data_IF_017755617694
#
_entry.id   IF_017755617694
#
_cell.length_a   1.000
_cell.length_b   1.000
_cell.length_c   1.000
_cell.angle_alpha   90.00
_cell.angle_beta   90.00
_cell.angle_gamma   90.00
#
_symmetry.space_group_name_H-M   'P 1'
#
loop_
_entity.id
_entity.type
_entity.pdbx_description
1 polymer ?
#
# COMPACT_ATOMS: atom_id res chain seq x y z
N UNK A 1 -38.82 51.90 49.48
CA UNK A 1 -38.37 51.00 48.04
C UNK A 1 -37.40 50.71 47.85
N UNK A 2 -36.63 49.19 48.37
CA UNK A 2 -35.25 49.28 48.08
C UNK A 2 -35.65 47.55 47.44
N UNK A 3 -35.99 47.12 46.89
CA UNK A 3 -35.97 45.68 46.17
C UNK A 3 -35.85 45.27 44.60
N UNK A 4 -35.35 46.44 44.12
CA UNK A 4 -34.90 45.60 42.89
C UNK A 4 -33.33 45.47 42.57
N UNK A 5 -32.39 45.77 42.86
CA UNK A 5 -30.67 45.78 42.51
C UNK A 5 -30.09 44.42 42.28
N UNK A 6 -30.74 44.05 43.81
CA UNK A 6 -29.58 42.26 44.40
C UNK A 6 -29.96 41.53 43.47
N UNK A 7 -31.33 41.01 42.91
CA UNK A 7 -31.76 40.21 42.37
C UNK A 7 -31.39 40.25 40.95
N UNK A 8 -31.36 41.07 40.05
CA UNK A 8 -30.73 41.10 38.70
C UNK A 8 -29.15 40.90 38.56
N UNK A 9 -28.54 41.16 39.22
CA UNK A 9 -27.22 41.12 39.67
C UNK A 9 -26.69 39.34 39.78
N UNK A 10 -27.82 38.65 40.48
CA UNK A 10 -27.52 37.32 40.75
C UNK A 10 -28.01 36.55 39.19
N UNK A 11 -29.03 37.00 38.64
CA UNK A 11 -29.57 36.24 37.58
C UNK A 11 -28.49 36.79 36.48
N UNK A 12 -28.09 37.81 36.02
CA UNK A 12 -26.90 37.96 35.29
C UNK A 12 -26.05 36.81 35.11
N UNK A 13 -25.13 37.19 36.79
CA UNK A 13 -24.46 36.42 37.36
C UNK A 13 -24.17 34.73 36.88
N UNK A 14 -25.83 34.18 36.85
CA UNK A 14 -25.68 32.94 37.56
C UNK A 14 -26.02 32.25 35.70
N UNK A 15 -26.46 33.49 34.34
CA UNK A 15 -26.61 33.29 33.25
C UNK A 15 -24.89 33.11 32.64
N UNK A 16 -24.43 34.17 32.72
CA UNK A 16 -22.98 33.89 32.37
C UNK A 16 -22.16 32.69 32.97
N UNK A 17 -22.46 32.07 34.24
CA UNK A 17 -21.86 31.01 34.48
C UNK A 17 -22.56 29.87 33.44
N UNK A 18 -23.51 30.33 33.12
CA UNK A 18 -24.59 28.81 32.10
C UNK A 18 -23.78 28.77 31.11
N UNK A 19 -23.34 29.96 30.81
CA UNK A 19 -22.99 30.38 29.51
C UNK A 19 -21.38 29.42 29.15
N UNK A 20 -20.22 29.87 30.29
CA UNK A 20 -19.03 29.54 30.59
C UNK A 20 -18.96 28.11 30.53
N UNK A 21 -19.88 27.30 30.84
CA UNK A 21 -20.12 26.08 30.96
C UNK A 21 -20.57 25.70 30.12
N UNK A 22 -21.49 25.98 29.27
CA UNK A 22 -21.56 25.28 28.35
C UNK A 22 -20.44 25.39 26.96
N UNK A 23 -19.66 26.37 27.35
CA UNK A 23 -18.63 27.06 26.26
C UNK A 23 -17.43 25.73 26.57
N UNK A 24 -17.27 25.63 27.74
CA UNK A 24 -16.25 24.96 28.38
C UNK A 24 -16.66 23.45 27.86
N UNK A 25 -17.84 22.80 27.91
CA UNK A 25 -18.42 21.53 27.89
C UNK A 25 -18.29 21.61 26.21
N UNK A 26 -18.60 22.43 25.18
CA UNK A 26 -18.84 22.09 23.69
C UNK A 26 -17.24 22.43 23.55
N UNK A 27 -16.35 23.27 23.61
CA UNK A 27 -15.15 22.99 23.44
C UNK A 27 -14.70 21.39 24.50
N UNK A 28 -14.45 21.16 25.29
CA UNK A 28 -14.23 19.76 25.94
C UNK A 28 -15.17 18.54 25.04
N UNK A 29 -15.75 18.60 24.65
CA UNK A 29 -16.94 17.80 23.55
C UNK A 29 -15.79 17.82 22.05
N UNK A 30 -15.53 19.03 21.60
CA UNK A 30 -15.08 19.07 20.29
C UNK A 30 -13.56 18.62 20.45
N UNK A 31 -13.07 19.12 21.45
CA UNK A 31 -11.22 18.06 21.87
C UNK A 31 -11.47 17.04 22.08
N UNK A 32 -12.76 16.08 22.62
CA UNK A 32 -13.15 14.45 22.77
C UNK A 32 -13.03 13.85 21.38
N UNK A 33 -14.49 14.58 20.56
CA UNK A 33 -14.11 13.96 19.43
C UNK A 33 -12.99 14.73 18.57
N UNK A 34 -12.34 15.57 18.96
CA UNK A 34 -10.93 15.58 17.70
C UNK A 34 -10.07 14.51 18.09
N UNK A 35 -10.08 14.24 19.46
CA UNK A 35 -9.20 13.61 19.76
C UNK A 35 -9.31 11.85 19.66
N UNK A 36 -10.91 11.51 19.36
CA UNK A 36 -11.19 10.30 18.84
C UNK A 36 -11.83 10.24 17.70
N UNK A 37 -11.41 11.32 16.84
CA UNK A 37 -11.72 10.94 15.41
C UNK A 37 -10.64 10.52 14.28
N UNK A 38 -10.54 9.25 13.63
CA UNK A 38 -9.91 9.06 12.87
C UNK A 38 -8.92 9.90 11.65
N UNK A 39 -9.82 10.83 10.96
CA UNK A 39 -9.38 11.87 10.66
C UNK A 39 -8.11 13.00 10.94
N UNK A 40 -8.16 12.97 12.62
CA UNK A 40 -6.94 13.84 12.93
C UNK A 40 -6.02 12.82 13.39
N UNK A 41 -6.40 11.58 13.51
CA UNK A 41 -5.20 11.27 14.16
C UNK A 41 -4.11 10.73 12.80
N UNK A 42 -4.69 10.63 11.28
CA UNK A 42 -3.87 10.66 10.07
C UNK A 42 -3.24 12.21 10.14
N UNK A 43 -3.88 13.15 10.38
CA UNK A 43 -3.26 14.05 10.43
C UNK A 43 -1.78 14.62 11.10
N UNK A 44 -2.15 14.27 12.00
CA UNK A 44 -1.36 13.94 13.00
C UNK A 44 0.11 13.31 13.09
N UNK A 45 -0.68 12.10 12.33
CA UNK A 45 0.59 10.99 12.05
C UNK A 45 1.30 11.46 10.93
N UNK A 46 1.02 12.29 9.85
CA UNK A 46 1.33 12.72 8.49
C UNK A 46 2.54 13.69 8.64
N UNK A 47 1.65 14.69 9.61
CA UNK A 47 2.99 15.77 10.45
C UNK A 47 3.93 14.95 10.71
N UNK A 48 3.73 14.23 12.02
CA UNK A 48 4.90 13.76 12.56
C UNK A 48 5.75 13.12 11.48
N UNK A 49 5.26 11.93 10.76
CA UNK A 49 5.84 11.26 9.61
C UNK A 49 6.81 12.57 8.80
N UNK A 50 6.45 13.59 8.56
CA UNK A 50 7.25 14.42 7.96
C UNK A 50 8.14 15.55 8.71
N UNK A 51 8.09 15.90 9.86
CA UNK A 51 8.79 16.26 11.14
C UNK A 51 9.55 15.55 11.98
N UNK A 52 9.44 14.73 12.42
CA UNK A 52 10.04 13.75 13.06
C UNK A 52 10.69 12.58 12.44
N UNK A 53 10.52 12.05 11.45
CA UNK A 53 11.10 10.69 11.69
C UNK A 53 12.24 11.09 10.59
N UNK A 54 12.82 10.11 10.98
CA UNK A 54 14.84 10.17 10.10
C UNK A 54 14.49 10.04 8.32
N UNK A 55 14.82 10.59 7.69
CA UNK A 55 15.57 10.71 6.59
C UNK A 55 16.55 9.45 6.53
N UNK A 56 16.57 8.03 6.00
CA UNK A 56 17.16 6.94 6.00
C UNK A 56 17.10 7.00 4.59
N UNK A 57 18.67 7.17 4.44
CA UNK A 57 19.35 6.63 3.11
C UNK A 57 18.69 5.31 2.22
N UNK A 58 18.61 5.17 1.09
CA UNK A 58 18.23 3.84 0.62
C UNK A 58 19.10 3.39 1.13
N UNK A 59 19.17 1.78 1.36
CA UNK A 59 19.89 0.63 1.25
C UNK A 59 20.52 0.49 0.25
N UNK A 60 21.98 0.03 0.48
CA UNK A 60 23.05 0.20 -0.82
C UNK A 60 23.07 -1.30 -1.46
N UNK A 61 21.97 -1.97 -1.01
CA UNK A 61 21.65 -3.41 -1.64
C UNK A 61 20.66 -4.00 -2.36
N UNK A 62 19.52 -2.57 -1.96
CA UNK A 62 18.39 -3.09 -3.40
C UNK A 62 19.00 -2.03 -4.23
N UNK A 63 18.59 -2.83 -5.97
CA UNK A 63 18.62 -2.00 -6.81
C UNK A 63 17.29 -2.24 -7.31
N UNK A 64 16.70 -0.75 -7.49
CA UNK A 64 15.22 -0.89 -8.54
C UNK A 64 15.68 -0.57 -10.00
N UNK A 65 14.88 -1.80 -10.82
CA UNK A 65 14.85 -1.51 -12.26
C UNK A 65 13.53 -1.00 -12.15
N UNK A 66 13.28 0.21 -12.84
CA UNK A 66 12.31 0.70 -13.53
C UNK A 66 12.20 0.62 -14.92
N UNK A 67 10.61 0.02 -15.92
CA UNK A 67 10.26 0.00 -16.91
C UNK A 67 9.41 1.66 -16.70
N UNK A 68 10.18 2.41 -18.05
CA UNK A 68 9.67 4.01 -17.77
C UNK A 68 8.77 3.52 -18.89
N UNK A 69 8.18 5.01 -19.60
CA UNK A 69 7.43 5.66 -20.72
C UNK A 69 8.79 5.45 -21.95
N UNK A 70 10.16 5.91 -21.45
CA UNK A 70 11.31 5.77 -22.79
C UNK A 70 11.47 4.48 -22.95
N UNK A 71 11.21 3.55 -22.08
CA UNK A 71 11.68 2.22 -22.33
C UNK A 71 10.49 1.31 -23.20
N UNK A 72 9.48 2.06 -22.76
CA UNK A 72 8.72 1.10 -23.48
C UNK A 72 7.97 1.65 -24.91
N UNK A 73 8.54 3.02 -25.34
CA UNK A 73 8.39 4.33 -26.22
C UNK A 73 9.26 3.07 -27.41
N UNK A 74 10.25 1.80 -27.34
CA UNK A 74 10.62 1.35 -27.99
C UNK A 74 10.36 -0.18 -28.82
N UNK A 75 8.78 -0.26 -27.75
CA UNK A 75 8.40 -1.34 -28.21
C UNK A 75 7.02 -1.32 -29.11
N UNK A 76 6.58 -2.23 -30.03
CA UNK A 76 5.12 -1.76 -30.59
C UNK A 76 4.26 -1.73 -29.66
N UNK A 77 4.02 -2.54 -28.21
CA UNK A 77 2.65 -2.17 -27.80
C UNK A 77 3.98 -1.48 -26.00
N UNK A 78 2.56 -0.36 -25.52
CA UNK A 78 2.87 -0.34 -23.89
C UNK A 78 2.58 -1.27 -22.95
N UNK A 79 1.54 -2.39 -23.20
CA UNK A 79 0.67 -3.22 -22.48
C UNK A 79 0.58 -4.34 -23.01
N UNK A 80 0.32 -5.16 -22.62
CA UNK A 80 1.37 -6.08 -21.57
C UNK A 80 3.27 -5.80 -21.71
N UNK A 81 3.88 -5.23 -20.89
CA UNK A 81 5.48 -5.42 -21.42
C UNK A 81 5.87 -7.02 -22.17
N UNK A 82 6.83 -6.50 -23.22
CA UNK A 82 6.84 -7.75 -24.10
C UNK A 82 7.98 -8.55 -22.93
N UNK A 83 7.86 -10.03 -23.15
CA UNK A 83 7.85 -10.93 -22.01
C UNK A 83 9.16 -11.50 -22.37
N UNK A 84 9.70 -11.46 -24.00
CA UNK A 84 11.03 -11.37 -24.31
C UNK A 84 11.97 -10.55 -24.05
N UNK A 85 12.10 -9.24 -23.45
CA UNK A 85 12.09 -8.41 -22.69
C UNK A 85 12.14 -8.70 -21.52
N UNK A 86 11.20 -8.78 -20.67
CA UNK A 86 11.55 -9.39 -19.27
C UNK A 86 12.48 -10.11 -19.35
N UNK A 87 12.41 -11.52 -19.85
CA UNK A 87 13.68 -12.39 -19.84
C UNK A 87 14.82 -11.80 -19.94
N UNK A 88 15.29 -11.30 -20.86
CA UNK A 88 16.97 -10.50 -21.23
C UNK A 88 17.33 -9.98 -19.91
N UNK A 89 16.02 -9.09 -18.88
CA UNK A 89 16.35 -8.46 -18.00
C UNK A 89 16.37 -9.52 -16.77
N UNK A 90 15.67 -10.41 -16.38
CA UNK A 90 15.85 -11.44 -15.58
C UNK A 90 16.81 -11.77 -15.70
N UNK A 91 17.53 -12.38 -17.03
CA UNK A 91 18.96 -13.14 -17.28
C UNK A 91 20.26 -11.99 -16.76
N UNK A 92 19.47 -10.88 -17.08
CA UNK A 92 20.54 -9.94 -17.15
C UNK A 92 20.94 -9.59 -15.12
N UNK A 93 19.87 -9.30 -14.43
CA UNK A 93 20.32 -8.99 -13.38
C UNK A 93 21.01 -10.50 -12.59
N UNK A 94 19.88 -11.61 -13.06
CA UNK A 94 20.98 -12.67 -12.32
C UNK A 94 22.42 -12.99 -12.70
N UNK A 95 22.76 -12.57 -13.57
CA UNK A 95 24.50 -12.46 -13.79
C UNK A 95 25.16 -11.94 -13.35
N UNK A 96 24.47 -10.87 -12.24
CA UNK A 96 25.24 -9.65 -10.95
C UNK A 96 25.07 -10.44 -9.59
N UNK A 97 24.58 -11.89 -9.78
CA UNK A 97 24.61 -12.61 -8.33
C UNK A 97 23.77 -11.78 -7.36
N UNK A 98 22.59 -11.48 -7.25
CA UNK A 98 21.67 -10.93 -6.58
C UNK A 98 21.03 -11.75 -5.53
N UNK A 99 20.83 -11.49 -4.15
CA UNK A 99 20.19 -12.07 -3.05
C UNK A 99 19.03 -12.79 -3.55
N UNK A 100 18.27 -12.07 -4.32
CA UNK A 100 16.40 -12.46 -4.64
C UNK A 100 16.13 -11.48 -5.73
N UNK A 101 15.40 -11.60 -6.89
CA UNK A 101 14.85 -10.93 -8.02
C UNK A 101 13.02 -10.41 -7.58
N UNK A 102 12.71 -9.61 -7.51
CA UNK A 102 11.55 -9.34 -7.19
C UNK A 102 11.12 -8.95 -8.60
N UNK A 103 9.65 -9.39 -8.81
CA UNK A 103 9.23 -8.52 -10.42
C UNK A 103 8.01 -7.99 -9.46
N UNK A 104 7.86 -7.12 -10.03
CA UNK A 104 6.58 -5.93 -9.20
C UNK A 104 5.14 -6.18 -11.05
N UNK A 105 5.24 -6.90 -11.92
CA UNK A 105 4.06 -7.04 -12.79
C UNK A 105 3.62 -8.54 -12.20
N UNK A 106 2.14 -8.47 -12.90
CA UNK A 106 1.20 -9.08 -13.24
C UNK A 106 1.13 -9.85 -14.13
N UNK A 107 1.76 -11.29 -14.29
CA UNK A 107 1.39 -12.38 -15.36
C UNK A 107 0.02 -13.03 -15.25
N UNK A 108 -0.48 -12.05 -15.50
CA UNK A 108 -2.74 -12.54 -15.48
C UNK A 108 -2.97 -13.05 -16.65
N UNK A 109 -2.22 -12.99 -17.76
CA UNK A 109 -2.80 -12.92 -18.86
C UNK A 109 -1.78 -13.62 -20.55
N UNK A 110 -1.85 -14.28 -20.55
CA UNK A 110 -0.82 -14.95 -22.65
C UNK A 110 -0.69 -13.86 -22.94
N UNK A 111 0.40 -13.46 -23.75
CA UNK A 111 0.83 -12.61 -24.77
C UNK A 111 1.12 -13.07 -25.90
N UNK A 112 2.86 -13.55 -26.41
CA UNK A 112 3.21 -14.46 -27.61
C UNK A 112 3.78 -15.20 -26.99
N UNK A 113 3.08 -16.93 -27.42
CA UNK A 113 3.51 -18.07 -26.76
C UNK A 113 4.62 -18.33 -26.70
N UNK A 114 5.88 -17.80 -27.55
CA UNK A 114 7.25 -18.32 -27.52
C UNK A 114 8.03 -17.40 -26.61
N UNK A 115 7.61 -16.07 -26.19
CA UNK A 115 8.17 -14.97 -25.73
C UNK A 115 7.91 -15.26 -24.00
N UNK A 116 6.16 -15.72 -23.60
CA UNK A 116 5.50 -16.41 -22.43
C UNK A 116 6.42 -17.90 -21.90
N UNK A 117 7.01 -18.64 -22.77
CA UNK A 117 7.38 -19.73 -22.58
C UNK A 117 9.24 -19.62 -21.92
N UNK A 118 9.58 -18.30 -23.04
CA UNK A 118 11.01 -18.19 -22.71
C UNK A 118 10.84 -17.42 -21.58
N UNK A 119 10.20 -16.73 -20.85
CA UNK A 119 10.63 -15.93 -19.25
C UNK A 119 9.84 -16.85 -18.71
N UNK A 120 8.84 -17.88 -18.60
CA UNK A 120 8.72 -19.02 -17.76
C UNK A 120 9.65 -19.96 -17.68
N UNK A 121 10.53 -19.92 -18.84
CA UNK A 121 12.14 -20.79 -18.64
C UNK A 121 13.02 -20.23 -17.95
N UNK A 122 13.27 -19.72 -18.40
CA UNK A 122 13.85 -18.05 -17.29
C UNK A 122 14.31 -17.91 -16.07
N UNK A 123 12.98 -18.03 -15.58
CA UNK A 123 12.68 -17.80 -14.33
C UNK A 123 12.68 -18.94 -13.32
N UNK A 124 11.95 -20.22 -14.38
CA UNK A 124 12.54 -21.65 -13.53
C UNK A 124 13.42 -22.28 -13.96
N UNK A 125 14.28 -21.75 -14.85
CA UNK A 125 15.61 -21.95 -14.59
C UNK A 125 16.87 -21.25 -13.37
N UNK A 126 16.19 -20.17 -12.60
CA UNK A 126 16.97 -19.39 -12.25
C UNK A 126 17.71 -19.99 -10.77
N UNK A 127 18.65 -19.41 -10.61
CA UNK A 127 19.59 -19.82 -9.89
C UNK A 127 19.35 -18.93 -8.20
N UNK A 128 18.76 -18.19 -8.46
CA UNK A 128 18.59 -16.96 -7.74
C UNK A 128 16.64 -17.01 -7.41
N UNK A 129 16.20 -17.20 -6.04
CA UNK A 129 14.55 -16.73 -5.97
C UNK A 129 14.51 -16.51 -6.70
N UNK A 130 13.03 -15.94 -7.73
CA UNK A 130 12.80 -15.19 -7.76
C UNK A 130 11.40 -14.98 -7.49
N UNK A 131 10.56 -13.71 -6.73
CA UNK A 131 9.40 -12.93 -6.33
C UNK A 131 8.40 -12.38 -7.21
N UNK A 132 7.56 -13.11 -7.67
CA UNK A 132 6.99 -12.35 -8.63
C UNK A 132 5.03 -11.73 -7.71
N UNK A 133 4.79 -10.69 -8.69
CA UNK A 133 3.90 -10.14 -7.79
C UNK A 133 2.26 -10.61 -8.59
N UNK A 134 1.41 -11.15 -7.23
CA UNK A 134 0.59 -12.12 -6.69
C UNK A 134 -0.62 -10.83 -6.65
N UNK A 135 -2.14 -11.57 -7.16
CA UNK A 135 -2.97 -10.82 -6.71
C UNK A 135 -4.36 -11.77 -6.75
N UNK A 136 -5.60 -11.74 -6.54
CA UNK A 136 -6.71 -12.44 -6.44
C UNK A 136 -8.45 -12.40 -6.84
N UNK A 137 -9.28 -12.64 -7.10
CA UNK A 137 -10.03 -12.25 -7.38
C UNK A 137 -11.06 -11.10 -6.20
N UNK A 138 -10.34 -11.35 -5.01
CA UNK A 138 -10.44 -10.10 -4.15
C UNK A 138 -9.82 -8.97 -4.37
N UNK A 139 -8.84 -8.98 -5.33
CA UNK A 139 -8.53 -7.59 -5.99
C UNK A 139 -8.83 -7.11 -7.02
N UNK A 140 -9.92 -7.99 -7.61
CA UNK A 140 -10.61 -7.59 -9.23
C UNK A 140 -9.78 -8.32 -10.59
N UNK A 141 -9.60 -9.60 -10.21
CA UNK A 141 -8.87 -10.46 -11.12
C UNK A 141 -9.83 -11.29 -11.51
N UNK A 142 -10.57 -11.54 -12.75
CA UNK A 142 -11.36 -12.93 -13.35
C UNK A 142 -10.87 -14.05 -12.87
N UNK A 143 -11.70 -15.18 -12.95
CA UNK A 143 -11.30 -16.60 -12.42
C UNK A 143 -10.21 -17.09 -13.26
N UNK A 144 -10.30 -16.84 -14.48
CA UNK A 144 -8.96 -17.18 -15.83
C UNK A 144 -7.56 -16.50 -15.72
N UNK A 145 -8.10 -15.13 -15.19
CA UNK A 145 -7.11 -14.23 -14.84
C UNK A 145 -5.82 -14.68 -13.49
N UNK A 146 -6.57 -15.10 -12.81
CA UNK A 146 -5.91 -15.71 -11.57
C UNK A 146 -5.37 -17.05 -11.88
N UNK A 147 -6.18 -17.90 -12.52
CA UNK A 147 -5.93 -19.55 -12.79
C UNK A 147 -4.51 -19.13 -13.70
N UNK A 148 -4.39 -18.63 -14.23
CA UNK A 148 -2.79 -18.07 -15.37
C UNK A 148 -2.09 -17.68 -14.45
N UNK A 149 -2.11 -16.45 -13.49
CA UNK A 149 -1.07 -16.30 -12.96
C UNK A 149 -0.61 -17.33 -12.01
N UNK A 150 -1.23 -18.11 -11.73
CA UNK A 150 -1.21 -19.45 -10.18
C UNK A 150 -0.28 -19.90 -11.57
N UNK A 151 -0.64 -20.42 -12.81
CA UNK A 151 0.26 -21.56 -13.28
C UNK A 151 1.24 -20.66 -13.74
N UNK A 152 1.77 -19.32 -13.96
CA UNK A 152 2.78 -18.55 -14.75
C UNK A 152 4.36 -19.19 -13.75
N UNK A 153 5.15 -19.84 -14.11
CA UNK A 153 6.20 -20.06 -13.62
C UNK A 153 5.95 -20.67 -12.00
N UNK A 154 5.76 -22.10 -11.80
CA UNK A 154 5.55 -22.40 -10.67
C UNK A 154 6.56 -22.81 -9.50
N UNK A 155 7.91 -22.54 -9.93
CA UNK A 155 8.75 -22.30 -9.31
C UNK A 155 8.50 -20.93 -8.08
N UNK A 156 8.55 -19.60 -9.28
CA UNK A 156 8.52 -18.24 -8.66
C UNK A 156 7.52 -18.37 -7.45
N UNK A 157 8.52 -17.96 -6.10
CA UNK A 157 7.54 -17.20 -5.16
C UNK A 157 6.58 -16.11 -5.58
N UNK A 158 5.55 -16.30 -4.73
CA UNK A 158 4.36 -15.10 -4.63
C UNK A 158 4.73 -14.31 -4.09
N UNK A 159 4.36 -12.61 -4.19
CA UNK A 159 4.49 -11.70 -2.91
C UNK A 159 3.10 -11.04 -3.33
N UNK A 160 2.14 -10.63 -2.49
CA UNK A 160 0.84 -9.86 -2.83
C UNK A 160 1.53 -8.38 -3.28
N UNK A 161 0.76 -8.00 -4.28
CA UNK A 161 1.35 -6.43 -4.91
C UNK A 161 -0.66 -5.49 -4.05
N UNK A 162 -0.89 -6.24 -2.84
CA UNK A 162 -2.12 -5.26 -2.59
C UNK A 162 -1.17 -4.02 -1.35
N UNK A 163 -1.68 -3.02 -1.50
CA UNK A 163 -1.45 -1.76 -0.69
C UNK A 163 -2.65 -1.66 0.33
N UNK A 164 -2.50 -1.26 1.63
CA UNK A 164 -3.11 -1.16 2.68
C UNK A 164 -3.57 0.41 2.18
N UNK A 165 -5.02 0.84 1.67
CA UNK A 165 -5.31 2.66 1.73
C UNK A 165 -6.24 2.47 3.02
N UNK A 166 -5.93 3.73 3.14
CA UNK A 166 -6.90 4.13 4.76
C UNK A 166 -8.19 4.19 3.93
N UNK A 167 -9.02 3.96 4.80
CA UNK A 167 -10.75 3.72 4.03
C UNK A 167 -11.19 5.25 4.16
N UNK A 168 -10.61 5.92 4.73
CA UNK A 168 -10.94 7.64 5.03
C UNK A 168 -10.65 8.08 3.68
N UNK A 169 -9.73 8.27 3.16
CA UNK A 169 -8.84 9.03 2.26
C UNK A 169 -7.92 8.37 1.35
N UNK A 170 -8.32 6.51 1.40
CA UNK A 170 -7.03 6.76 0.46
C UNK A 170 -5.78 6.26 0.26
N UNK A 171 -5.34 7.21 1.28
CA UNK A 171 -3.71 7.10 1.75
C UNK A 171 -3.00 5.95 2.46
N UNK A 172 -2.06 5.32 1.36
CA UNK A 172 -1.20 4.29 2.10
C UNK A 172 -0.42 4.91 2.99
N UNK A 173 -0.84 4.12 4.02
CA UNK A 173 -0.10 4.60 5.66
C UNK A 173 1.00 3.42 6.06
N UNK A 174 0.91 1.90 5.61
CA UNK A 174 1.48 0.87 6.02
C UNK A 174 1.75 0.13 5.38
N UNK A 175 2.80 -1.00 5.57
CA UNK A 175 2.70 -1.98 5.13
C UNK A 175 1.82 -3.16 5.44
N UNK A 176 1.26 -3.39 4.06
CA UNK A 176 0.04 -4.60 3.95
C UNK A 176 0.43 -5.81 4.72
N UNK A 177 -0.09 -6.21 5.82
CA UNK A 177 0.31 -7.43 6.58
C UNK A 177 0.12 -8.90 6.30
N UNK A 178 -0.10 -9.33 4.64
CA UNK A 178 -0.38 -9.98 4.09
C UNK A 178 -1.99 -10.67 4.25
N UNK A 179 -2.34 -11.83 3.32
CA UNK A 179 -3.87 -12.10 3.23
C UNK A 179 -3.37 -13.17 2.84
N UNK A 180 -4.14 -14.50 3.94
CA UNK A 180 -3.94 -15.90 2.88
C UNK A 180 -5.22 -15.66 2.07
N UNK A 181 -4.92 -16.04 0.37
CA UNK A 181 -5.21 -16.23 -0.69
C UNK A 181 -5.60 -17.83 -0.91
N UNK A 182 -6.88 -17.62 -0.73
CA UNK A 182 -7.84 -19.27 -0.88
C UNK A 182 -6.85 -19.60 -2.66
N UNK A 183 -6.12 -20.95 -2.22
CA UNK A 183 -5.40 -22.09 -3.19
C UNK A 183 -3.71 -21.99 -3.13
N UNK A 184 -3.30 -21.34 -2.26
CA UNK A 184 -1.93 -21.30 -2.06
C UNK A 184 -1.54 -21.58 -0.36
N UNK A 185 -1.26 -22.57 -0.36
CA UNK A 185 -0.64 -22.35 1.84
C UNK A 185 0.31 -21.78 1.94
N UNK A 186 1.05 -21.00 1.23
CA UNK A 186 2.58 -20.41 1.76
C UNK A 186 2.40 -19.14 1.12
N UNK A 187 1.99 -17.89 1.91
CA UNK A 187 2.61 -16.43 1.70
C UNK A 187 2.45 -15.61 3.07
N UNK A 188 3.80 -15.51 2.97
CA UNK A 188 4.12 -14.64 4.32
C UNK A 188 3.28 -13.94 4.83
N UNK A 189 2.62 -14.43 6.41
CA UNK A 189 2.11 -13.86 7.34
C UNK A 189 3.53 -13.43 7.93
N UNK A 190 3.98 -11.86 7.59
CA UNK A 190 5.10 -11.39 8.55
C UNK A 190 4.48 -11.08 9.94
N UNK A 191 4.45 -12.17 10.95
CA UNK A 191 4.28 -12.02 12.00
C UNK A 191 5.20 -11.24 13.11
N UNK A 192 4.76 -9.84 12.79
CA UNK A 192 5.31 -9.07 13.82
C UNK A 192 5.95 -9.67 15.59
#
# INVERSE_FOLDING_TARGET
MQFGVRTVGRIVSVQRRGIAASLAYLVLLGVSTALVSPPLENILRDMMMVSISPFTHAPRNIVVVSITEQTLANFRYRSPPDRGFLADIVTRIESAHPLVIGIDLLFDQATEPQKDARLETVIEAASVPVVIASASRADGLTQRQSDYLNAFAPSAKRGLAALSHDNLDGVVRGVFPGREVEGDGRQASLRQ
#
